data_IF_904737760819
#
_entry.id   IF_904737760819
#
_cell.length_a   1.000
_cell.length_b   1.000
_cell.length_c   1.000
_cell.angle_alpha   90.00
_cell.angle_beta   90.00
_cell.angle_gamma   90.00
#
_symmetry.space_group_name_H-M   'P 1'
#
loop_
_entity.id
_entity.type
_entity.pdbx_description
1 polymer ?
#
# COMPACT_ATOMS: atom_id res chain seq x y z
N UNK A 1 -17.14 -30.20 24.44
CA UNK A 1 -16.07 -29.11 23.75
C UNK A 1 -15.29 -28.65 24.83
N UNK A 2 -14.01 -28.84 24.61
CA UNK A 2 -12.75 -28.02 25.70
C UNK A 2 -13.18 -26.72 25.54
N UNK A 3 -13.13 -26.21 26.71
CA UNK A 3 -13.20 -24.97 26.88
C UNK A 3 -11.92 -24.34 26.52
N UNK A 4 -12.23 -23.17 25.71
CA UNK A 4 -11.25 -22.55 24.99
C UNK A 4 -10.49 -21.75 26.40
N UNK A 5 -9.21 -21.75 26.51
CA UNK A 5 -8.47 -20.99 27.55
C UNK A 5 -8.42 -19.50 27.63
N UNK A 6 -9.31 -19.23 28.64
CA UNK A 6 -9.62 -17.37 28.42
C UNK A 6 -8.18 -16.81 28.39
N UNK A 7 -8.51 -15.91 26.79
CA UNK A 7 -7.35 -14.95 26.08
C UNK A 7 -6.75 -14.29 27.14
N UNK A 8 -5.21 -13.99 27.16
CA UNK A 8 -4.93 -13.00 28.14
C UNK A 8 -5.46 -11.25 27.57
N UNK A 9 -5.30 -10.78 28.54
CA UNK A 9 -5.85 -9.47 28.15
C UNK A 9 -4.74 -8.87 27.02
N UNK A 10 -5.31 -8.47 26.00
CA UNK A 10 -4.48 -7.89 24.70
C UNK A 10 -4.11 -6.47 25.01
N UNK A 11 -2.92 -6.43 24.66
CA UNK A 11 -2.42 -4.57 24.77
C UNK A 11 -3.47 -3.90 23.68
N UNK A 12 -4.37 -3.27 24.18
CA UNK A 12 -5.02 -1.79 23.31
C UNK A 12 -4.23 -0.53 23.60
N UNK A 13 -4.80 0.05 22.24
CA UNK A 13 -4.20 1.45 22.41
C UNK A 13 -4.53 2.33 23.79
N UNK A 14 -3.62 3.18 24.21
CA UNK A 14 -3.93 3.95 25.48
C UNK A 14 -4.88 4.72 25.93
N UNK A 15 -4.85 5.60 24.82
CA UNK A 15 -5.32 6.47 24.33
C UNK A 15 -5.51 7.35 22.79
N UNK A 16 -6.79 8.03 22.30
CA UNK A 16 -6.56 8.71 21.03
C UNK A 16 -5.21 9.30 20.65
N UNK A 17 -4.17 9.38 21.08
CA UNK A 17 -2.96 10.05 20.78
C UNK A 17 -2.06 9.18 20.22
N UNK A 18 -1.97 7.74 20.93
CA UNK A 18 -1.49 6.58 20.46
C UNK A 18 -1.97 6.28 19.23
N UNK A 19 -3.15 5.62 19.26
CA UNK A 19 -3.90 6.04 18.03
C UNK A 19 -3.50 7.33 16.86
N UNK A 20 -3.52 8.42 17.01
CA UNK A 20 -3.01 9.33 16.00
C UNK A 20 -1.51 9.13 15.81
N UNK A 21 -0.64 8.60 16.58
CA UNK A 21 0.58 8.43 16.30
C UNK A 21 1.31 7.40 15.81
N UNK A 22 0.18 5.97 15.85
CA UNK A 22 0.71 4.78 15.62
C UNK A 22 0.26 5.03 14.03
N UNK A 23 -1.00 5.60 13.63
CA UNK A 23 -1.13 5.73 12.37
C UNK A 23 0.17 6.80 11.75
N UNK A 24 0.07 7.71 12.43
CA UNK A 24 1.19 8.75 11.38
C UNK A 24 1.99 8.16 11.10
N UNK A 25 2.88 7.06 12.12
CA UNK A 25 4.17 6.74 11.97
C UNK A 25 3.94 5.11 10.95
N UNK A 26 2.91 4.80 10.32
CA UNK A 26 2.29 3.73 9.63
C UNK A 26 2.52 4.20 8.34
N UNK A 27 1.66 6.28 8.23
CA UNK A 27 1.97 6.58 7.05
C UNK A 27 3.26 6.75 6.53
N UNK A 28 3.96 7.41 7.17
CA UNK A 28 5.19 7.56 6.95
C UNK A 28 5.83 6.71 6.53
N UNK A 29 6.33 5.02 6.78
CA UNK A 29 6.45 4.05 6.15
C UNK A 29 6.00 3.39 5.15
N UNK A 30 4.38 3.75 4.51
CA UNK A 30 4.08 3.45 3.51
C UNK A 30 4.26 3.02 2.14
N UNK A 31 6.01 2.73 2.13
CA UNK A 31 7.02 2.75 0.90
C UNK A 31 6.73 1.32 0.40
N UNK A 32 6.19 1.04 -0.70
CA UNK A 32 6.57 -0.33 -1.81
C UNK A 32 6.61 -1.41 -0.42
N UNK A 33 5.48 -1.93 0.76
CA UNK A 33 4.46 -2.77 0.82
C UNK A 33 4.37 -2.58 2.23
N UNK A 34 3.17 -1.72 1.70
CA UNK A 34 2.12 -1.16 2.92
C UNK A 34 1.70 -2.53 3.82
N UNK A 35 1.03 -3.18 3.02
CA UNK A 35 0.08 -4.11 4.07
C UNK A 35 1.16 -5.17 4.81
N UNK A 36 2.83 -4.85 4.52
CA UNK A 36 3.10 -6.26 5.40
C UNK A 36 3.77 -5.04 6.52
N UNK A 37 3.93 -4.07 6.15
CA UNK A 37 4.12 -2.87 7.10
C UNK A 37 2.92 -2.68 8.68
N UNK A 38 2.08 -2.59 8.05
CA UNK A 38 0.49 -2.08 8.84
C UNK A 38 0.16 -3.66 9.44
N UNK A 39 0.32 -4.96 8.90
CA UNK A 39 0.45 -6.50 9.62
C UNK A 39 1.68 -6.16 10.77
N UNK A 40 2.66 -5.97 10.41
CA UNK A 40 4.16 -6.35 11.15
C UNK A 40 3.62 -4.80 12.24
N UNK A 41 3.29 -3.71 12.47
CA UNK A 41 2.66 -2.61 13.36
C UNK A 41 1.88 -3.08 14.11
N UNK A 42 0.31 -3.01 13.36
CA UNK A 42 -0.49 -3.71 14.43
C UNK A 42 -0.72 -5.45 14.92
N UNK A 43 -0.15 -6.06 14.24
CA UNK A 43 -0.05 -7.60 15.10
C UNK A 43 1.15 -7.59 15.38
N UNK A 44 2.30 -7.68 14.90
CA UNK A 44 3.72 -7.97 15.86
C UNK A 44 4.06 -7.16 16.24
N UNK A 45 3.74 -5.83 16.11
CA UNK A 45 4.66 -5.10 17.81
C UNK A 45 3.81 -3.98 18.44
N UNK A 46 2.31 -3.88 17.92
CA UNK A 46 1.66 -3.31 19.15
C UNK A 46 0.78 -4.42 19.77
N UNK A 47 0.57 -5.48 18.87
CA UNK A 47 -0.72 -7.16 19.19
C UNK A 47 -1.73 -6.30 18.97
N UNK A 48 -2.52 -6.02 18.68
CA UNK A 48 -3.90 -4.86 18.81
C UNK A 48 -4.60 -5.72 18.10
N UNK A 49 -4.37 -6.37 16.85
CA UNK A 49 -5.23 -7.98 16.39
C UNK A 49 -4.23 -9.25 15.95
N UNK A 50 -5.31 -9.98 16.38
CA UNK A 50 -4.55 -11.23 15.86
C UNK A 50 -4.34 -11.16 14.35
N UNK A 51 -3.15 -12.28 13.58
CA UNK A 51 -3.48 -12.41 12.47
C UNK A 51 -4.87 -12.77 11.51
N UNK A 52 -5.52 -13.35 12.02
CA UNK A 52 -7.08 -13.54 11.34
C UNK A 52 -8.02 -12.33 11.64
N UNK A 53 -8.01 -11.51 12.58
CA UNK A 53 -8.49 -10.65 12.90
C UNK A 53 -8.15 -9.17 11.66
N UNK A 54 -6.57 -9.24 11.72
CA UNK A 54 -5.84 -8.67 10.33
C UNK A 54 -6.60 -8.97 9.20
N UNK A 55 -6.37 -10.09 8.79
CA UNK A 55 -7.03 -10.80 7.37
C UNK A 55 -8.63 -10.21 7.29
N UNK A 56 -9.30 -10.50 8.19
CA UNK A 56 -11.10 -9.69 8.30
C UNK A 56 -10.76 -8.48 8.11
N UNK A 57 -10.27 -7.81 8.83
CA UNK A 57 -10.48 -6.27 8.73
C UNK A 57 -9.52 -5.81 7.44
N UNK A 58 -9.04 -6.38 7.01
CA UNK A 58 -8.07 -6.33 5.91
C UNK A 58 -8.95 -6.12 4.42
N UNK A 59 -9.99 -7.66 4.97
CA UNK A 59 -10.77 -7.95 3.71
C UNK A 59 -11.98 -7.11 3.55
N UNK A 60 -12.43 -6.86 4.63
CA UNK A 60 -13.75 -5.55 4.67
C UNK A 60 -13.32 -4.08 4.15
N UNK A 61 -11.63 -3.97 4.42
CA UNK A 61 -10.99 -2.68 3.80
C UNK A 61 -11.13 -2.66 2.82
N UNK A 62 -10.99 -3.82 1.72
CA UNK A 62 -10.50 -3.71 0.57
C UNK A 62 -11.91 -3.56 -0.12
N UNK A 63 -13.21 -3.87 0.79
CA UNK A 63 -14.71 -3.84 -0.06
C UNK A 63 -15.28 -2.58 -0.16
N UNK A 64 -15.00 -2.07 0.58
CA UNK A 64 -15.03 -0.50 1.12
C UNK A 64 -14.43 0.76 -0.23
N UNK A 65 -15.10 1.42 -0.53
CA UNK A 65 -14.61 2.35 -1.61
C UNK A 65 -13.47 3.31 -0.91
N UNK A 66 -11.93 3.48 -1.59
CA UNK A 66 -11.01 4.63 -1.23
C UNK A 66 -10.15 3.41 -0.86
N UNK A 67 -8.93 3.99 0.14
CA UNK A 67 -7.59 3.81 0.27
C UNK A 67 -7.58 2.70 1.81
N UNK A 68 -7.07 1.33 1.11
CA UNK A 68 -7.43 0.51 2.05
C UNK A 68 -6.75 0.62 3.72
N UNK A 69 -5.51 0.84 3.38
CA UNK A 69 -4.83 1.17 4.77
C UNK A 69 -5.87 2.64 5.82
N UNK A 70 -6.27 3.75 5.10
CA UNK A 70 -7.47 4.65 5.41
C UNK A 70 -8.67 3.95 6.56
N UNK A 71 -9.31 2.94 5.56
CA UNK A 71 -10.68 2.21 5.75
C UNK A 71 -9.80 1.44 6.76
N UNK A 72 -9.23 0.87 7.08
CA UNK A 72 -8.37 0.13 8.29
C UNK A 72 -8.39 0.99 9.43
N UNK A 73 -7.52 2.22 9.21
CA UNK A 73 -7.20 2.95 10.55
C UNK A 73 -8.55 3.60 10.88
N UNK A 74 -9.63 3.63 10.02
CA UNK A 74 -10.92 4.41 10.80
C UNK A 74 -11.65 3.45 11.17
N UNK A 75 -11.59 1.65 10.95
CA UNK A 75 -11.95 0.93 11.18
C UNK A 75 -11.49 0.40 13.11
N UNK A 76 -10.35 0.52 13.18
CA UNK A 76 -9.38 0.06 14.45
C UNK A 76 -9.54 1.52 15.30
N UNK A 77 -9.59 2.31 14.91
CA UNK A 77 -10.17 3.83 15.01
C UNK A 77 -11.17 3.72 16.50
N UNK A 78 -12.49 3.37 15.56
CA UNK A 78 -13.71 3.14 15.85
C UNK A 78 -14.03 1.87 17.08
N UNK A 79 -13.36 0.82 16.62
CA UNK A 79 -13.27 -0.02 17.32
C UNK A 79 -12.79 -0.05 18.84
N UNK A 80 -11.92 0.69 19.09
CA UNK A 80 -11.36 1.12 20.22
C UNK A 80 -11.89 2.27 20.99
N UNK A 81 -12.02 3.43 20.13
CA UNK A 81 -12.51 4.58 21.17
C UNK A 81 -13.81 5.33 20.47
N UNK A 82 -14.68 4.32 19.34
CA UNK A 82 -15.92 5.14 18.55
C UNK A 82 -15.33 6.29 17.34
N UNK A 83 -16.29 6.73 17.52
CA UNK A 83 -16.08 8.09 16.62
C UNK A 83 -15.16 9.23 16.92
N UNK A 84 -14.34 9.01 18.26
CA UNK A 84 -13.35 10.06 18.53
C UNK A 84 -12.15 9.08 18.15
N UNK A 85 -11.84 8.04 18.27
CA UNK A 85 -10.82 7.12 17.85
C UNK A 85 -10.88 6.94 16.44
N UNK A 86 -11.90 6.86 15.94
CA UNK A 86 -11.83 6.73 14.32
C UNK A 86 -11.28 8.15 13.42
N UNK A 87 -11.53 9.62 14.14
CA UNK A 87 -10.88 10.93 13.82
C UNK A 87 -10.04 10.70 14.28
N UNK A 88 -9.37 10.60 15.25
CA UNK A 88 -8.15 10.13 15.82
C UNK A 88 -6.94 9.70 14.66
N UNK A 89 -7.31 8.13 14.51
CA UNK A 89 -6.89 7.49 13.81
C UNK A 89 -6.51 8.19 12.24
N UNK A 90 -7.70 8.50 11.59
CA UNK A 90 -7.96 9.29 10.12
C UNK A 90 -6.91 10.92 10.32
N UNK A 91 -6.99 11.55 11.15
CA UNK A 91 -6.40 12.39 11.42
C UNK A 91 -4.61 12.19 11.49
N UNK A 92 -4.20 11.64 12.13
CA UNK A 92 -2.92 11.21 12.26
C UNK A 92 -2.36 10.23 10.76
N UNK A 93 -3.08 9.82 10.26
CA UNK A 93 -2.82 9.20 8.71
C UNK A 93 -2.84 9.91 8.20
N UNK A 94 -3.55 10.84 7.82
CA UNK A 94 -3.42 12.52 6.38
C UNK A 94 -2.88 13.55 7.24
N UNK A 95 -2.91 14.36 7.97
CA UNK A 95 -2.64 15.44 8.62
C UNK A 95 -1.14 15.59 8.13
N UNK A 96 0.14 14.83 9.06
CA UNK A 96 0.95 14.71 9.48
C UNK A 96 1.55 14.46 7.79
N UNK A 97 1.48 13.38 6.99
CA UNK A 97 2.13 13.38 5.58
C UNK A 97 1.60 14.82 4.76
N UNK A 98 0.21 15.25 4.98
CA UNK A 98 -0.13 16.49 4.12
C UNK A 98 0.61 17.48 4.47
N UNK A 99 1.18 18.32 5.55
CA UNK A 99 1.48 18.89 6.25
C UNK A 99 2.82 18.79 5.95
N UNK A 100 3.76 17.69 5.83
CA UNK A 100 4.93 17.43 4.80
C UNK A 100 5.27 18.12 3.76
N UNK A 101 3.82 17.71 3.08
CA UNK A 101 4.21 18.06 1.62
C UNK A 101 4.03 19.05 1.51
N UNK A 102 2.83 20.00 2.15
CA UNK A 102 2.82 21.24 1.94
C UNK A 102 4.15 22.01 2.20
N UNK A 103 4.13 21.69 3.47
CA UNK A 103 5.95 22.14 4.08
C UNK A 103 6.80 21.96 2.65
N UNK A 104 6.84 21.19 2.45
CA UNK A 104 8.00 20.93 1.20
C UNK A 104 7.62 21.66 0.15
N UNK A 105 6.51 21.70 -0.30
CA UNK A 105 5.80 22.55 -1.29
C UNK A 105 5.68 24.30 -1.24
N UNK A 106 5.82 25.03 -0.05
CA UNK A 106 6.29 26.48 0.48
C UNK A 106 7.47 26.24 0.07
N UNK A 107 8.49 25.33 0.91
CA UNK A 107 10.16 25.46 0.79
C UNK A 107 10.12 25.89 -1.01
N UNK A 108 9.68 24.62 -1.93
CA UNK A 108 10.22 24.64 -3.45
C UNK A 108 9.65 25.84 -3.79
N UNK A 109 8.22 26.14 -3.36
CA UNK A 109 7.68 27.74 -4.21
C UNK A 109 8.43 28.67 -3.64
N UNK A 110 9.74 29.20 -2.82
CA UNK A 110 10.23 30.03 -2.00
C UNK A 110 11.80 30.16 -2.52
N UNK A 111 12.08 28.93 -2.51
CA UNK A 111 13.46 28.44 -2.97
C UNK A 111 13.86 27.85 -4.35
N UNK A 112 12.92 27.52 -5.59
CA UNK A 112 13.30 27.02 -6.63
C UNK A 112 13.97 27.35 -7.52
N UNK A 113 14.29 28.69 -7.40
CA UNK A 113 15.54 28.91 -8.04
C UNK A 113 16.97 28.54 -7.96
N UNK A 114 17.06 28.43 -6.55
CA UNK A 114 18.33 27.79 -6.23
C UNK A 114 18.69 26.38 -6.46
N UNK A 115 19.62 26.02 -7.34
CA UNK A 115 20.25 24.40 -7.63
C UNK A 115 19.86 23.47 -6.93
N UNK A 116 20.49 23.91 -5.59
CA UNK A 116 20.27 22.73 -4.31
C UNK A 116 19.44 21.97 -4.46
N UNK A 117 18.14 22.79 -4.19
CA UNK A 117 16.91 22.26 -3.91
C UNK A 117 16.37 21.70 -5.04
N UNK A 118 16.06 22.32 -6.52
CA UNK A 118 16.09 21.22 -7.70
C UNK A 118 17.01 20.10 -7.72
N UNK A 119 18.34 20.07 -7.50
CA UNK A 119 18.86 19.04 -7.07
C UNK A 119 18.73 18.02 -6.51
N UNK A 120 18.15 18.64 -5.44
CA UNK A 120 17.79 17.41 -4.21
C UNK A 120 16.29 16.99 -4.51
N UNK A 121 15.33 17.68 -5.60
CA UNK A 121 14.10 17.01 -5.80
C UNK A 121 14.44 16.64 -6.95
N UNK A 122 15.48 16.38 -8.24
CA UNK A 122 15.90 15.39 -8.95
C UNK A 122 16.27 14.14 -8.18
N UNK A 123 16.96 14.45 -6.84
CA UNK A 123 17.68 13.28 -6.18
C UNK A 123 16.22 11.75 -5.52
N UNK A 124 15.27 13.28 -5.46
CA UNK A 124 14.28 12.53 -4.52
C UNK A 124 13.20 11.83 -5.61
N UNK A 125 13.29 12.15 -6.77
CA UNK A 125 12.66 11.72 -7.94
C UNK A 125 13.21 10.54 -8.69
N UNK A 126 14.80 10.37 -8.62
CA UNK A 126 15.25 9.30 -8.80
C UNK A 126 15.52 7.93 -7.74
N UNK A 127 15.37 8.10 -6.32
CA UNK A 127 15.03 7.54 -4.99
C UNK A 127 13.15 6.51 -5.55
N UNK A 128 12.28 7.67 -5.73
CA UNK A 128 11.14 7.05 -5.86
C UNK A 128 10.87 6.08 -6.93
N UNK A 129 12.13 6.50 -8.41
CA UNK A 129 11.59 5.77 -9.23
C UNK A 129 12.69 4.55 -8.63
N UNK A 130 13.72 4.52 -8.40
CA UNK A 130 14.43 3.19 -7.58
C UNK A 130 13.44 2.33 -7.43
N UNK A 131 12.40 2.87 -6.01
CA UNK A 131 11.80 1.92 -5.25
C UNK A 131 10.67 1.86 -5.81
N UNK A 132 9.65 2.02 -7.25
CA UNK A 132 9.31 1.61 -7.88
C UNK A 132 9.99 0.80 -8.36
N UNK A 133 11.11 0.94 -9.33
CA UNK A 133 11.61 -0.54 -10.03
C UNK A 133 11.72 -1.82 -9.10
N UNK A 134 12.39 -1.43 -7.63
CA UNK A 134 12.47 -2.60 -6.52
C UNK A 134 11.37 -3.11 -6.24
N UNK A 135 10.25 -2.61 -6.33
CA UNK A 135 8.51 -3.26 -6.61
C UNK A 135 8.34 -4.06 -7.25
N UNK A 136 8.63 -3.14 -8.87
CA UNK A 136 8.47 -4.09 -9.94
C UNK A 136 9.77 -5.65 -10.00
N UNK A 137 10.76 -5.46 -10.05
CA UNK A 137 11.65 -6.41 -9.37
C UNK A 137 11.11 -7.36 -9.27
N UNK A 138 10.91 -7.75 -7.74
CA UNK A 138 10.30 -8.07 -6.90
C UNK A 138 9.35 -8.77 -7.93
N UNK A 139 7.86 -8.37 -7.87
CA UNK A 139 6.92 -8.88 -8.83
C UNK A 139 7.26 -9.57 -10.07
N UNK A 140 8.18 -8.81 -10.68
CA UNK A 140 9.16 -9.51 -11.81
C UNK A 140 9.65 -11.19 -11.52
N UNK A 141 10.18 -11.17 -10.46
CA UNK A 141 10.67 -12.62 -9.40
C UNK A 141 9.35 -13.59 -9.74
N UNK A 142 8.50 -12.85 -9.20
CA UNK A 142 7.27 -13.84 -8.80
C UNK A 142 6.66 -14.34 -9.99
N UNK A 143 6.26 -13.44 -10.63
CA UNK A 143 6.00 -13.87 -12.43
C UNK A 143 6.52 -14.94 -13.06
N UNK A 144 7.99 -15.92 -12.45
CA UNK A 144 8.55 -16.70 -12.90
C UNK A 144 7.63 -18.21 -12.38
N UNK A 145 6.97 -18.15 -11.29
CA UNK A 145 6.07 -19.18 -10.58
C UNK A 145 5.29 -19.24 -11.71
N UNK A 146 4.83 -18.49 -12.97
CA UNK A 146 3.11 -18.13 -13.70
C UNK A 146 3.23 -19.27 -14.32
N UNK A 147 1.97 -20.15 -14.73
CA UNK A 147 1.80 -20.83 -15.68
C UNK A 147 2.09 -20.44 -16.86
N UNK A 148 2.65 -19.74 -17.60
CA UNK A 148 2.23 -19.26 -18.86
C UNK A 148 4.03 -19.62 -19.19
N UNK A 149 5.01 -19.56 -18.13
CA UNK A 149 5.94 -19.93 -18.76
C UNK A 149 7.07 -18.77 -18.55
N UNK A 150 8.04 -18.30 -18.26
CA UNK A 150 9.04 -16.98 -18.04
C UNK A 150 8.91 -16.17 -19.16
N UNK A 151 9.24 -16.89 -20.56
CA UNK A 151 8.95 -16.12 -21.68
C UNK A 151 7.38 -15.66 -22.12
N UNK A 152 7.00 -16.50 -21.78
CA UNK A 152 5.43 -15.54 -22.12
C UNK A 152 5.02 -14.86 -21.68
N UNK A 153 5.35 -14.64 -20.12
CA UNK A 153 5.35 -13.70 -19.22
C UNK A 153 6.18 -12.36 -19.64
N UNK A 154 7.17 -12.75 -19.68
CA UNK A 154 8.38 -11.94 -19.90
C UNK A 154 8.05 -11.27 -21.46
N UNK A 155 7.22 -11.94 -22.31
CA UNK A 155 6.99 -10.84 -23.78
C UNK A 155 5.65 -10.61 -23.45
N UNK A 156 4.73 -10.82 -23.05
CA UNK A 156 3.22 -10.03 -22.18
C UNK A 156 3.93 -8.63 -20.87
N UNK A 157 4.46 -8.93 -20.77
CA UNK A 157 5.26 -7.80 -19.16
C UNK A 157 6.45 -6.66 -20.45
N UNK A 158 6.79 -7.12 -21.60
CA UNK A 158 7.50 -6.52 -22.63
C UNK A 158 6.20 -5.52 -23.53
N UNK A 159 5.49 -6.59 -23.96
CA UNK A 159 4.60 -5.76 -24.92
C UNK A 159 3.15 -4.99 -23.87
N UNK A 160 3.25 -4.83 -22.83
CA UNK A 160 2.17 -3.84 -21.76
C UNK A 160 3.30 -2.59 -22.02
N UNK A 161 4.87 -3.13 -21.19
CA UNK A 161 5.46 -1.61 -21.28
C UNK A 161 5.65 -0.44 -22.42
N UNK A 162 5.72 -1.74 -23.71
CA UNK A 162 5.58 -0.63 -24.90
C UNK A 162 4.67 -0.22 -25.32
N UNK A 163 3.83 -0.84 -25.41
CA UNK A 163 1.96 0.05 -25.13
C UNK A 163 2.13 1.34 -24.30
N UNK A 164 2.31 1.23 -23.35
CA UNK A 164 2.31 2.22 -22.50
C UNK A 164 3.29 3.41 -22.51
N UNK A 165 4.76 3.03 -22.84
CA UNK A 165 5.62 3.79 -22.48
C UNK A 165 5.74 4.19 -23.63
N UNK A 166 6.05 3.99 -25.05
CA UNK A 166 6.50 4.62 -26.47
C UNK A 166 4.86 4.49 -27.15
N UNK A 167 3.35 3.82 -26.66
CA UNK A 167 2.76 3.96 -27.83
C UNK A 167 1.44 5.13 -27.05
N UNK A 168 1.94 5.62 -25.75
CA UNK A 168 1.21 6.34 -24.57
C UNK A 168 -0.73 5.90 -24.78
N UNK A 169 -0.80 4.66 -24.95
CA UNK A 169 -2.39 4.17 -24.73
C UNK A 169 -2.82 4.29 -23.70
N UNK A 170 -4.40 5.12 -23.44
CA UNK A 170 -4.92 4.79 -22.50
C UNK A 170 -4.98 3.53 -21.21
N UNK A 171 -4.55 3.72 -20.22
CA UNK A 171 -3.89 2.29 -19.22
C UNK A 171 -5.19 1.08 -19.44
N UNK A 172 -6.40 1.91 -19.22
CA UNK A 172 -7.84 0.90 -19.47
C UNK A 172 -7.80 0.34 -20.61
N UNK A 173 -7.44 0.51 -21.94
CA UNK A 173 -7.43 -0.33 -23.29
C UNK A 173 -6.12 -1.06 -23.12
N UNK A 174 -4.95 -0.73 -22.51
CA UNK A 174 -4.39 -1.68 -22.43
C UNK A 174 -4.36 -3.23 -21.39
N UNK A 175 -5.21 -2.68 -20.25
CA UNK A 175 -5.61 -3.57 -19.51
C UNK A 175 -6.62 -4.54 -20.48
N UNK A 176 -7.44 -3.91 -21.28
CA UNK A 176 -8.72 -4.46 -21.73
C UNK A 176 -7.82 -5.93 -22.90
N UNK A 177 -7.19 -5.15 -23.59
CA UNK A 177 -6.74 -5.93 -24.79
C UNK A 177 -5.92 -6.67 -24.03
N UNK A 178 -4.22 -5.98 -23.56
CA UNK A 178 -3.36 -7.33 -23.33
C UNK A 178 -4.02 -7.80 -22.17
N UNK A 179 -4.85 -7.21 -21.04
CA UNK A 179 -4.38 -8.30 -19.90
C UNK A 179 -5.96 -9.01 -20.23
N UNK A 180 -6.87 -8.93 -21.09
CA UNK A 180 -7.60 -9.94 -21.19
C UNK A 180 -6.99 -11.20 -22.33
N UNK A 181 -6.23 -10.96 -23.40
CA UNK A 181 -5.44 -11.68 -23.96
C UNK A 181 -4.89 -12.46 -22.67
N UNK A 182 -3.87 -11.74 -22.04
CA UNK A 182 -3.66 -12.35 -20.79
C UNK A 182 -4.18 -13.36 -19.84
N UNK A 183 -5.02 -12.97 -19.34
CA UNK A 183 -6.17 -13.95 -18.81
C UNK A 183 -6.87 -15.39 -19.86
N UNK A 184 -7.16 -14.99 -20.68
CA UNK A 184 -7.63 -15.76 -21.71
C UNK A 184 -6.71 -17.17 -22.46
N UNK A 185 -5.33 -16.69 -22.59
CA UNK A 185 -4.15 -17.52 -22.47
C UNK A 185 -3.57 -18.14 -21.51
N UNK A 186 -4.09 -17.79 -20.37
CA UNK A 186 -3.49 -18.57 -18.92
C UNK A 186 -4.63 -19.40 -18.60
N UNK A 187 -6.62 -19.02 -19.14
CA UNK A 187 -6.90 -20.24 -18.86
C UNK A 187 -7.08 -21.32 -19.69
N UNK A 188 -6.86 -21.16 -21.11
CA UNK A 188 -6.29 -22.07 -21.88
C UNK A 188 -5.38 -23.39 -21.37
N UNK A 189 -4.28 -22.71 -20.25
CA UNK A 189 -3.33 -23.46 -19.68
C UNK A 189 -3.48 -23.60 -18.90
N UNK A 190 -4.20 -23.62 -17.54
CA UNK A 190 -4.82 -24.35 -16.45
C UNK A 190 -5.35 -25.65 -17.13
N UNK A 191 -5.15 -26.97 -16.77
CA UNK A 191 -5.50 -27.83 -17.04
C UNK A 191 -6.67 -27.59 -15.91
N UNK A 192 -8.00 -28.80 -16.31
CA UNK A 192 -9.26 -28.35 -15.83
C UNK A 192 -8.97 -29.30 -14.21
#
# INVERSE_FOLDING_TARGET
>A
MPATPPSAPRPRPRDCADLFWSFTWLALQGFGGVLAVVQREMVDRKGWLTNEEFIEDWAVAQILPGPNVVNLAVMIGDRHFGWRGALSALAGMLLLPLLLVLGLALVYARFSVHPAVAGALRGMGAVAAGLVAGVALRMAVALRAHPLGFWGSALLAGLTFGAMALLRWPLAAVLLVVGGAACALTWRKLPA
#
